data_IF_851157246334
#
_entry.id   IF_851157246334
#
_cell.length_a   1.000
_cell.length_b   1.000
_cell.length_c   1.000
_cell.angle_alpha   90.00
_cell.angle_beta   90.00
_cell.angle_gamma   90.00
#
_symmetry.space_group_name_H-M   'P 1'
#
loop_
_entity.id
_entity.type
_entity.pdbx_description
1 polymer ?
#
# COMPACT_ATOMS: atom_id res chain seq x y z
N UNK A 1 -11.27 -14.99 12.46
CA UNK A 1 -10.73 -13.96 11.95
C UNK A 1 -9.29 -13.31 12.68
N UNK A 2 -8.24 -12.76 12.10
CA UNK A 2 -7.50 -12.09 12.88
C UNK A 2 -6.73 -10.95 11.54
N UNK A 3 -6.22 -10.33 12.57
CA UNK A 3 -5.05 -9.39 11.72
C UNK A 3 -4.02 -9.66 11.09
N UNK A 4 -4.18 -9.41 9.49
CA UNK A 4 -2.85 -9.51 8.83
C UNK A 4 -1.24 -9.08 9.34
N UNK A 5 -0.54 -9.97 10.11
CA UNK A 5 1.16 -10.55 10.60
C UNK A 5 1.87 -10.12 9.46
N UNK A 6 3.00 -10.06 9.58
CA UNK A 6 4.53 -9.95 8.73
C UNK A 6 4.52 -9.09 7.60
N UNK A 7 4.01 -8.53 8.18
CA UNK A 7 3.51 -6.99 6.87
C UNK A 7 4.79 -6.19 6.65
N UNK A 8 5.68 -6.37 5.07
CA UNK A 8 6.07 -5.77 4.80
C UNK A 8 5.83 -4.89 3.77
N UNK A 9 6.29 -3.18 3.83
CA UNK A 9 5.83 -2.48 2.40
C UNK A 9 7.25 -1.41 2.10
N UNK A 10 7.23 -1.03 1.01
CA UNK A 10 8.62 -0.12 0.37
C UNK A 10 8.40 0.36 -0.84
N UNK A 11 8.53 1.45 -1.25
CA UNK A 11 8.42 1.94 -2.53
C UNK A 11 9.71 1.60 -3.10
N UNK A 12 8.69 0.56 -4.57
CA UNK A 12 9.80 -0.24 -5.71
C UNK A 12 10.29 0.52 -6.44
N UNK A 13 9.81 1.70 -6.94
CA UNK A 13 10.27 2.68 -7.95
C UNK A 13 9.40 4.23 -8.02
N UNK A 14 9.72 5.01 -9.14
CA UNK A 14 9.42 6.36 -8.58
C UNK A 14 7.95 6.19 -8.83
N UNK A 15 7.08 5.81 -9.19
CA UNK A 15 5.24 5.63 -9.21
C UNK A 15 5.24 4.51 -8.61
N UNK A 16 5.87 3.75 -7.76
CA UNK A 16 4.90 2.63 -7.09
C UNK A 16 5.20 2.45 -5.84
N UNK A 17 4.31 1.90 -4.62
CA UNK A 17 5.20 1.44 -3.45
C UNK A 17 4.24 -0.27 -3.86
N UNK A 18 4.53 -1.19 -2.83
CA UNK A 18 4.28 -2.25 -2.73
C UNK A 18 4.63 -2.93 -1.34
N UNK A 19 2.91 -2.90 -0.58
CA UNK A 19 3.00 -3.55 0.24
C UNK A 19 2.16 -5.50 0.31
N UNK A 20 2.99 -6.42 1.08
CA UNK A 20 2.71 -7.88 1.47
C UNK A 20 2.76 -8.00 2.64
N UNK A 21 1.72 -8.88 3.17
CA UNK A 21 1.55 -9.60 4.72
C UNK A 21 2.19 -11.36 4.30
N UNK A 22 2.77 -11.41 4.91
CA UNK A 22 3.40 -13.15 4.77
C UNK A 22 1.95 -13.93 5.32
N UNK A 23 1.41 -13.47 6.71
CA UNK A 23 0.65 -13.98 7.38
C UNK A 23 -0.82 -13.27 7.41
N UNK A 24 -1.77 -13.25 6.62
CA UNK A 24 -2.87 -12.32 6.36
C UNK A 24 -3.97 -13.01 7.66
N UNK A 25 -3.64 -14.38 8.59
CA UNK A 25 -4.78 -14.48 9.42
C UNK A 25 -6.29 -14.28 8.60
N UNK A 26 -6.79 -14.01 7.16
CA UNK A 26 -7.95 -14.61 7.30
C UNK A 26 -8.66 -12.70 7.12
N UNK A 27 -7.66 -11.84 7.37
CA UNK A 27 -7.82 -10.21 7.25
C UNK A 27 -7.52 -10.14 6.05
N UNK A 28 -7.65 -8.74 5.36
CA UNK A 28 -7.41 -8.11 4.06
C UNK A 28 -6.55 -6.54 4.54
N UNK A 29 -5.53 -7.01 3.62
CA UNK A 29 -4.43 -5.47 3.66
C UNK A 29 -4.77 -4.98 2.32
N UNK A 30 -3.90 -3.37 2.22
CA UNK A 30 -4.09 -2.46 1.09
C UNK A 30 -2.56 -1.78 1.19
N UNK A 31 -1.58 -1.93 -0.33
CA UNK A 31 -0.45 -0.93 0.10
C UNK A 31 -1.06 0.58 -0.29
N UNK A 32 -0.21 1.52 0.37
CA UNK A 32 -0.64 2.72 0.50
C UNK A 32 0.70 3.32 -0.04
N UNK A 33 0.85 4.41 -1.11
CA UNK A 33 1.84 5.24 -1.53
C UNK A 33 1.67 6.51 -1.33
N UNK A 34 2.47 7.18 -0.84
CA UNK A 34 2.86 8.84 -0.80
C UNK A 34 3.01 9.46 -2.03
N UNK A 35 2.41 9.85 -2.81
CA UNK A 35 2.37 10.59 -4.00
C UNK A 35 2.98 12.18 -3.78
N UNK A 36 3.87 12.88 -4.53
CA UNK A 36 4.19 13.95 -4.70
C UNK A 36 4.44 14.45 -6.22
N UNK A 37 3.52 15.88 -6.81
CA UNK A 37 3.02 15.72 -7.96
C UNK A 37 2.74 17.93 -8.01
N UNK A 38 3.72 18.54 -8.68
CA UNK A 38 3.92 20.15 -8.60
C UNK A 38 2.65 21.07 -8.83
N UNK A 39 1.40 20.10 -8.52
CA UNK A 39 0.15 21.01 -8.35
C UNK A 39 -0.79 20.49 -7.22
N UNK A 40 -0.68 19.08 -7.05
CA UNK A 40 -1.59 18.44 -5.63
C UNK A 40 -1.27 18.33 -4.33
N UNK A 41 -0.06 18.96 -4.76
CA UNK A 41 0.96 18.57 -3.04
C UNK A 41 1.30 17.03 -2.78
N UNK A 42 1.11 16.32 -1.99
CA UNK A 42 1.40 14.70 -1.23
C UNK A 42 -0.07 14.70 -1.25
N UNK A 43 -0.22 13.32 -1.80
CA UNK A 43 -1.68 12.64 -1.76
C UNK A 43 -1.70 11.31 -1.63
N UNK A 44 -2.48 10.66 -0.75
CA UNK A 44 -2.16 8.98 -0.77
C UNK A 44 -3.08 8.44 -1.85
N UNK A 45 -2.24 7.60 -2.40
CA UNK A 45 -3.10 6.17 -3.37
C UNK A 45 -2.68 4.88 -2.71
N UNK A 46 -4.12 4.03 -2.81
CA UNK A 46 -4.29 2.96 -2.00
C UNK A 46 -3.96 1.89 -3.30
N UNK A 47 -3.67 0.73 -2.95
CA UNK A 47 -3.69 -0.21 -3.75
C UNK A 47 -5.10 -1.13 -3.90
N UNK A 48 -4.57 -2.28 -4.46
CA UNK A 48 -6.17 -3.44 -4.04
C UNK A 48 -6.03 -3.94 -2.87
N UNK A 49 -7.27 -4.28 -1.57
CA UNK A 49 -7.40 -4.81 -0.94
C UNK A 49 -7.08 -6.68 -1.17
N UNK A 50 -6.13 -6.59 -0.74
CA UNK A 50 -5.95 -8.45 -0.95
C UNK A 50 -6.03 -9.58 0.00
N UNK A 51 -6.24 -10.43 0.42
CA UNK A 51 -5.92 -11.29 1.34
C UNK A 51 -4.48 -12.02 1.16
N UNK A 52 -3.94 -12.14 0.04
CA UNK A 52 -2.71 -13.14 -0.30
C UNK A 52 -1.99 -11.84 -1.49
N UNK A 53 -0.84 -12.02 -1.20
CA UNK A 53 0.22 -11.99 -2.71
C UNK A 53 0.21 -9.84 -2.39
N UNK A 54 1.06 -9.47 -3.74
CA UNK A 54 1.09 -8.21 -3.65
C UNK A 54 0.18 -7.28 -3.85
N UNK A 55 0.07 -5.85 -2.18
CA UNK A 55 -0.96 -5.30 -2.98
C UNK A 55 -0.15 -3.54 -3.15
N UNK A 56 -0.07 -3.73 -4.77
CA UNK A 56 0.72 -2.37 -5.18
C UNK A 56 0.16 -1.39 -5.58
N UNK A 57 0.55 -0.09 -4.91
CA UNK A 57 -0.11 1.48 -5.02
C UNK A 57 0.31 2.00 -5.78
N UNK A 58 0.07 3.12 -6.95
CA UNK A 58 0.78 3.49 -8.10
C UNK A 58 0.46 5.12 -8.32
N UNK A 59 1.27 5.67 -7.98
CA UNK A 59 1.37 7.31 -7.99
C UNK A 59 0.93 7.68 -9.42
N UNK A 60 -0.27 8.31 -10.05
CA UNK A 60 -1.19 9.06 -11.33
C UNK A 60 -0.62 9.85 -11.85
N UNK A 61 0.09 10.02 -13.61
CA UNK A 61 0.04 10.82 -14.55
C UNK A 61 1.44 11.32 -13.76
N UNK A 62 1.71 12.36 -13.53
CA UNK A 62 2.88 13.17 -13.34
C UNK A 62 3.72 12.87 -12.16
N UNK A 63 2.71 12.84 -11.13
CA UNK A 63 3.16 12.46 -9.26
C UNK A 63 4.00 11.42 -9.85
N UNK A 64 5.11 11.24 -8.51
CA UNK A 64 6.16 10.31 -8.19
C UNK A 64 6.16 10.22 -6.58
N UNK A 65 6.23 8.83 -6.43
CA UNK A 65 6.47 7.93 -5.13
C UNK A 65 7.25 8.99 -4.47
N UNK A 66 7.15 9.34 -2.95
CA UNK A 66 8.12 9.92 -2.06
C UNK A 66 8.73 9.09 -1.69
N UNK A 67 10.39 9.08 -1.37
CA UNK A 67 11.36 7.80 -1.29
C UNK A 67 10.81 6.99 0.23
N UNK A 68 10.53 7.85 1.09
CA UNK A 68 9.85 7.17 2.68
C UNK A 68 7.94 7.47 2.62
N UNK A 69 7.32 7.28 1.07
CA UNK A 69 6.28 7.55 1.10
C UNK A 69 5.44 6.07 1.22
N UNK A 70 6.00 4.90 1.39
CA UNK A 70 5.00 3.65 1.41
C UNK A 70 4.80 3.35 3.27
N UNK A 71 3.57 2.48 2.92
CA UNK A 71 2.80 2.09 3.96
C UNK A 71 1.96 1.53 3.70
N UNK A 72 1.20 0.48 4.83
CA UNK A 72 0.27 -0.62 4.69
C UNK A 72 -1.15 -0.38 5.69
N UNK A 73 -2.33 -0.69 5.06
CA UNK A 73 -3.57 -0.32 5.94
C UNK A 73 -3.74 -1.71 5.87
N UNK A 74 -4.15 -2.49 7.15
CA UNK A 74 -4.65 -3.75 7.24
C UNK A 74 -6.25 -3.78 8.33
N UNK A 75 -6.81 -4.83 7.69
CA UNK A 75 -8.26 -4.62 8.22
C UNK A 75 -8.34 -6.13 8.74
N UNK A 76 -9.25 -6.81 9.97
CA UNK A 76 -9.67 -7.88 10.07
C UNK A 76 -10.82 -7.97 9.17
N UNK A 77 -10.86 -9.33 8.90
CA UNK A 77 -12.50 -9.59 8.03
C UNK A 77 -13.50 -9.27 8.70
N UNK A 78 -14.77 -8.99 8.61
CA UNK A 78 -16.33 -8.98 9.37
C UNK A 78 -16.54 -9.73 9.23
N UNK A 79 -16.80 -10.86 10.57
CA UNK A 79 -17.18 -12.11 10.53
C UNK A 79 -18.90 -11.94 10.21
#
# INVERSE_FOLDING_TARGET
MGWPSECNYGVLNKYMARAVCQNPNGGKYQGIVICEGGQVGRVHRFGPWVSNGFSDAYCQGTEYAVTDGAGINSSPDPL
#
